data_IF_476814083340
#
_entry.id   IF_476814083340
#
_cell.length_a   1.000
_cell.length_b   1.000
_cell.length_c   1.000
_cell.angle_alpha   90.00
_cell.angle_beta   90.00
_cell.angle_gamma   90.00
#
_symmetry.space_group_name_H-M   'P 1'
#
loop_
_entity.id
_entity.type
_entity.pdbx_description
1 polymer ?
#
# COMPACT_ATOMS: atom_id res chain seq x y z
N UNK A 1 15.93 9.74 -7.88
CA UNK A 1 16.68 10.42 -7.38
C UNK A 1 16.70 11.64 -7.50
N UNK A 2 15.94 12.57 -7.91
CA UNK A 2 15.62 13.69 -7.60
C UNK A 2 15.25 14.52 -7.06
N UNK A 3 14.13 13.77 -6.74
CA UNK A 3 13.24 14.50 -5.56
C UNK A 3 13.80 14.21 -4.28
N UNK A 4 14.79 13.51 -3.50
CA UNK A 4 15.86 13.57 -2.44
C UNK A 4 16.29 14.79 -2.25
N UNK A 5 16.94 15.38 -3.54
CA UNK A 5 17.80 16.96 -3.85
C UNK A 5 17.13 18.01 -3.74
N UNK A 6 15.37 17.75 -3.84
CA UNK A 6 14.41 18.61 -3.44
C UNK A 6 14.44 19.14 -2.35
N UNK A 7 14.99 18.31 -1.45
CA UNK A 7 14.70 18.22 0.52
C UNK A 7 15.42 18.95 0.90
N UNK A 8 16.45 20.05 0.66
CA UNK A 8 17.31 20.88 1.02
C UNK A 8 17.02 21.86 1.01
N UNK A 9 15.76 22.58 1.65
CA UNK A 9 15.61 24.12 1.70
C UNK A 9 16.94 25.03 2.45
N UNK A 10 17.77 24.28 2.86
CA UNK A 10 18.48 24.34 4.23
C UNK A 10 19.85 25.93 3.56
N UNK A 11 19.70 25.53 2.43
CA UNK A 11 21.48 26.47 1.84
C UNK A 11 20.72 27.64 0.48
N UNK A 12 19.56 27.67 -0.02
CA UNK A 12 19.02 28.41 -1.10
C UNK A 12 17.85 29.40 -0.26
N UNK A 13 18.69 30.30 -1.11
CA UNK A 13 17.59 31.95 -0.83
C UNK A 13 16.47 31.35 -1.46
N UNK A 14 15.16 31.52 -0.42
CA UNK A 14 13.62 30.97 -0.62
C UNK A 14 13.35 32.14 -1.49
N UNK A 15 13.14 32.28 -2.94
CA UNK A 15 12.66 32.97 -3.63
C UNK A 15 10.99 32.76 -4.11
N UNK A 16 10.54 33.25 -4.44
CA UNK A 16 8.86 32.90 -5.23
C UNK A 16 9.26 31.67 -6.33
N UNK A 17 9.85 31.97 -7.01
CA UNK A 17 10.22 31.25 -8.33
C UNK A 17 10.79 29.75 -7.56
N UNK A 18 11.39 29.58 -6.61
CA UNK A 18 11.92 28.33 -6.14
C UNK A 18 10.82 27.70 -5.56
N UNK A 19 9.93 28.22 -4.68
CA UNK A 19 8.93 27.12 -4.58
C UNK A 19 7.99 27.36 -5.40
N UNK A 20 7.73 28.26 -6.66
CA UNK A 20 6.53 27.37 -7.95
C UNK A 20 7.40 26.29 -8.67
N UNK A 21 8.58 26.47 -8.34
CA UNK A 21 9.83 25.28 -9.16
C UNK A 21 9.10 23.83 -8.54
N UNK A 22 9.44 24.31 -7.33
CA UNK A 22 9.22 22.95 -6.56
C UNK A 22 8.17 22.01 -6.61
N UNK A 23 6.92 22.75 -6.54
CA UNK A 23 5.64 22.32 -6.93
C UNK A 23 5.62 22.43 -8.66
N UNK A 24 6.25 22.63 -9.29
CA UNK A 24 6.36 22.41 -10.96
C UNK A 24 5.03 23.50 -11.09
N UNK A 25 4.93 24.27 -10.31
CA UNK A 25 3.65 25.45 -10.81
C UNK A 25 4.51 26.87 -11.99
N UNK A 26 4.07 26.60 -13.26
CA UNK A 26 4.48 27.99 -14.15
C UNK A 26 4.48 29.13 -13.03
N UNK A 27 5.60 29.62 -13.21
CA UNK A 27 5.70 31.31 -12.33
C UNK A 27 4.39 32.71 -13.97
N UNK A 28 3.32 32.86 -13.28
CA UNK A 28 2.70 33.85 -14.35
C UNK A 28 3.93 35.04 -14.75
N UNK A 29 4.66 35.17 -14.32
CA UNK A 29 5.96 36.32 -14.25
C UNK A 29 7.30 35.83 -15.13
N UNK A 30 7.38 34.74 -15.08
CA UNK A 30 8.69 33.55 -16.07
C UNK A 30 7.39 33.62 -17.08
N UNK A 31 8.06 34.57 -18.23
CA UNK A 31 7.27 34.95 -19.96
C UNK A 31 8.87 33.77 -20.61
N UNK A 32 8.82 32.72 -20.20
CA UNK A 32 9.26 32.21 -21.14
C UNK A 32 8.35 30.56 -22.00
N UNK A 33 8.17 31.45 -23.05
CA UNK A 33 7.93 30.09 -24.04
C UNK A 33 6.88 31.06 -25.16
N UNK A 34 6.84 31.92 -26.07
CA UNK A 34 6.39 32.09 -27.46
C UNK A 34 7.18 33.49 -27.68
N UNK A 35 7.87 33.19 -28.76
CA UNK A 35 9.10 34.85 -29.71
C UNK A 35 8.98 35.71 -29.33
N UNK A 36 10.14 35.95 -29.49
CA UNK A 36 10.92 36.74 -29.55
C UNK A 36 12.61 37.07 -29.08
N UNK A 37 13.47 37.87 -30.18
CA UNK A 37 14.58 38.11 -30.15
C UNK A 37 14.68 39.46 -29.50
N UNK A 38 14.94 39.83 -28.20
CA UNK A 38 15.64 41.14 -27.71
C UNK A 38 16.76 40.45 -26.56
N UNK A 39 17.78 40.67 -26.77
CA UNK A 39 18.42 40.31 -26.08
C UNK A 39 18.93 42.27 -25.16
N UNK A 40 18.36 41.82 -24.14
CA UNK A 40 18.94 42.67 -23.16
C UNK A 40 18.17 43.16 -21.52
N UNK A 41 18.28 42.86 -20.72
CA UNK A 41 17.64 43.62 -19.18
C UNK A 41 16.51 42.71 -19.02
N UNK A 42 16.43 41.88 -18.66
CA UNK A 42 14.70 41.13 -17.23
C UNK A 42 16.09 39.90 -16.60
N UNK A 43 16.56 40.16 -15.55
CA UNK A 43 16.93 39.45 -14.81
C UNK A 43 15.61 39.08 -14.29
N UNK A 44 15.44 37.33 -14.09
CA UNK A 44 13.94 37.13 -13.20
C UNK A 44 13.67 37.84 -11.68
N UNK A 45 13.04 38.61 -11.78
CA UNK A 45 12.58 39.44 -10.72
C UNK A 45 12.31 38.38 -9.67
N UNK A 46 13.04 38.11 -9.02
CA UNK A 46 13.15 36.97 -7.86
C UNK A 46 12.16 38.07 -6.81
N UNK A 47 10.69 37.39 -6.89
CA UNK A 47 9.93 38.13 -6.22
C UNK A 47 9.72 37.54 -4.41
N UNK A 48 9.70 38.06 -3.72
CA UNK A 48 9.52 37.96 -2.12
C UNK A 48 8.49 37.08 -2.16
N UNK A 49 8.79 36.27 -1.46
CA UNK A 49 7.30 35.02 -0.69
C UNK A 49 6.20 36.08 -0.31
N UNK A 50 4.94 35.80 -1.20
CA UNK A 50 4.08 36.68 -0.49
C UNK A 50 2.54 35.82 -0.58
N UNK A 51 1.36 36.65 -0.09
CA UNK A 51 0.04 36.37 0.10
C UNK A 51 0.16 35.40 -1.35
N UNK A 52 0.23 36.30 -2.50
CA UNK A 52 0.18 35.96 -3.92
C UNK A 52 0.80 34.60 -4.09
N UNK A 53 2.32 34.58 -4.21
CA UNK A 53 2.69 33.31 -4.03
C UNK A 53 1.90 31.87 -3.47
N UNK A 54 1.26 31.79 -1.98
CA UNK A 54 0.06 31.08 -1.78
C UNK A 54 -0.88 30.76 -2.59
N UNK A 55 -1.35 31.96 -3.09
CA UNK A 55 -2.14 32.02 -3.86
C UNK A 55 -2.07 31.00 -5.22
N UNK A 56 -1.16 31.30 -5.70
CA UNK A 56 -0.55 30.68 -7.17
C UNK A 56 -0.25 29.06 -7.19
N UNK A 57 0.28 28.88 -5.25
CA UNK A 57 0.42 27.39 -5.15
C UNK A 57 -0.82 26.62 -4.96
N UNK A 58 -1.98 27.37 -4.69
CA UNK A 58 -3.13 26.61 -4.73
C UNK A 58 -3.91 26.27 -5.53
N UNK A 59 -3.78 27.43 -6.67
CA UNK A 59 -4.39 27.40 -7.55
C UNK A 59 -3.48 26.26 -8.50
N UNK A 60 -2.13 26.31 -8.87
CA UNK A 60 -1.50 25.39 -9.27
C UNK A 60 -1.44 23.80 -9.04
N UNK A 61 -2.20 23.78 -8.03
CA UNK A 61 -2.38 22.14 -7.04
C UNK A 61 -4.15 21.58 -7.28
N UNK A 62 -4.65 22.60 -7.27
CA UNK A 62 -5.92 22.32 -8.11
C UNK A 62 -6.17 21.81 -9.50
N UNK A 63 -5.74 22.57 -9.88
CA UNK A 63 -5.34 22.41 -11.63
C UNK A 63 -4.65 21.47 -11.93
N UNK A 64 -3.53 21.00 -11.11
CA UNK A 64 -3.14 19.87 -11.53
C UNK A 64 -3.53 18.69 -11.10
N UNK A 65 -4.45 18.16 -10.01
CA UNK A 65 -5.23 17.67 -9.70
C UNK A 65 -5.91 17.37 -9.99
N UNK A 66 -7.07 18.39 -10.79
CA UNK A 66 -8.46 18.71 -11.08
C UNK A 66 -9.12 17.35 -11.74
N UNK A 67 -7.65 16.52 -12.32
CA UNK A 67 -8.50 15.20 -13.38
C UNK A 67 -8.08 13.85 -12.54
N UNK A 68 -8.30 14.34 -10.59
CA UNK A 68 -7.49 12.97 -9.71
C UNK A 68 -6.54 12.66 -9.84
N UNK A 69 -6.00 12.04 -8.75
CA UNK A 69 -4.55 11.22 -8.54
C UNK A 69 -4.50 10.20 -9.28
N UNK A 70 -2.61 10.65 -9.80
CA UNK A 70 -2.14 8.99 -10.41
C UNK A 70 -1.42 8.38 -9.71
N UNK A 71 -1.17 6.74 -10.23
CA UNK A 71 -0.04 6.00 -9.33
C UNK A 71 0.66 6.93 -8.61
N UNK A 72 1.69 7.41 -9.59
CA UNK A 72 2.81 8.36 -8.74
C UNK A 72 2.56 9.17 -8.17
N UNK A 73 1.42 10.01 -7.88
CA UNK A 73 1.44 11.02 -6.98
C UNK A 73 0.81 10.16 -5.58
N UNK A 74 -0.07 9.29 -5.46
CA UNK A 74 -0.35 8.33 -4.61
C UNK A 74 1.01 7.64 -3.91
N UNK A 75 1.90 7.21 -4.79
CA UNK A 75 3.50 6.79 -4.41
C UNK A 75 3.94 7.99 -3.49
N UNK A 76 4.16 8.96 -3.94
CA UNK A 76 4.46 9.98 -4.02
C UNK A 76 4.04 10.57 -2.34
N UNK A 77 2.58 10.85 -1.94
CA UNK A 77 1.99 11.16 -0.54
C UNK A 77 2.15 10.24 0.45
N UNK A 78 2.65 8.96 -0.13
CA UNK A 78 2.61 7.72 0.87
C UNK A 78 4.13 7.87 1.55
N UNK A 79 5.30 8.08 0.91
CA UNK A 79 6.55 8.55 0.82
C UNK A 79 6.92 9.80 1.71
N UNK A 80 6.06 10.96 1.39
CA UNK A 80 5.80 11.95 2.18
C UNK A 80 5.67 12.00 3.38
N UNK A 81 4.31 10.86 3.65
CA UNK A 81 3.63 11.00 4.86
C UNK A 81 4.76 9.89 5.48
N UNK A 82 5.28 9.39 5.29
CA UNK A 82 6.51 8.16 5.86
C UNK A 82 7.61 9.00 6.14
N UNK A 83 8.34 10.08 5.43
CA UNK A 83 9.31 10.90 6.08
C UNK A 83 9.11 12.05 6.90
N UNK A 84 7.76 12.25 6.77
CA UNK A 84 6.95 13.51 8.12
C UNK A 84 7.01 12.38 8.91
N UNK A 85 6.32 11.27 9.24
CA UNK A 85 6.82 10.45 9.81
C UNK A 85 7.94 10.28 10.54
N UNK A 86 8.69 10.22 9.95
CA UNK A 86 10.55 9.48 10.44
C UNK A 86 10.70 10.67 11.36
N UNK A 87 10.62 12.31 10.71
CA UNK A 87 10.84 13.09 11.39
C UNK A 87 10.12 13.40 12.89
N UNK A 88 9.03 13.30 13.06
CA UNK A 88 8.46 13.19 14.41
C UNK A 88 8.64 12.04 15.00
N UNK A 89 8.92 10.79 14.97
CA UNK A 89 9.29 9.97 15.73
C UNK A 89 10.81 10.01 15.99
N UNK A 90 11.54 10.24 14.93
CA UNK A 90 13.51 11.07 15.32
C UNK A 90 13.48 11.83 16.55
N UNK A 91 12.51 12.74 16.10
CA UNK A 91 12.62 13.94 17.65
C UNK A 91 12.03 13.07 19.14
N UNK A 92 11.07 12.36 19.44
CA UNK A 92 10.31 11.70 19.82
C UNK A 92 11.05 10.59 20.56
N UNK A 93 12.13 9.80 19.63
CA UNK A 93 11.76 8.50 20.32
C UNK A 93 13.90 8.02 19.68
N UNK A 94 14.57 7.71 18.70
CA UNK A 94 15.99 7.69 18.59
C UNK A 94 16.01 7.59 16.86
N UNK A 95 16.50 7.96 16.31
CA UNK A 95 16.81 7.63 14.56
C UNK A 95 16.65 6.46 14.47
N UNK A 96 17.20 5.52 14.79
CA UNK A 96 17.57 3.89 14.69
C UNK A 96 15.81 3.49 15.25
N UNK A 97 15.52 3.03 16.03
CA UNK A 97 14.15 3.20 16.45
C UNK A 97 13.23 3.36 15.23
N UNK A 98 12.69 4.90 15.31
CA UNK A 98 11.79 5.85 14.04
C UNK A 98 12.01 5.23 12.71
N UNK A 99 13.50 4.91 12.24
CA UNK A 99 13.70 4.15 11.05
C UNK A 99 12.80 3.10 11.10
N UNK A 100 13.13 1.98 11.80
CA UNK A 100 12.43 0.75 11.67
C UNK A 100 10.76 0.66 11.65
N UNK A 101 10.21 1.38 12.74
CA UNK A 101 9.24 1.81 12.85
C UNK A 101 8.01 2.31 11.45
N UNK A 102 9.26 3.70 10.78
CA UNK A 102 8.49 3.85 9.47
C UNK A 102 8.60 2.95 8.37
N UNK A 103 9.72 2.20 8.06
CA UNK A 103 9.97 1.06 7.28
C UNK A 103 8.99 0.18 7.48
N UNK A 104 8.26 -0.45 8.63
CA UNK A 104 7.15 -1.51 9.04
C UNK A 104 5.74 -0.35 8.75
N UNK A 105 5.26 0.56 9.11
CA UNK A 105 4.47 1.78 8.59
C UNK A 105 4.68 1.75 6.67
N UNK A 106 5.76 1.71 6.05
CA UNK A 106 5.75 1.68 4.43
C UNK A 106 5.16 0.57 4.01
N UNK A 107 5.87 -0.35 4.43
CA UNK A 107 5.35 -2.17 3.92
C UNK A 107 3.66 -2.18 4.24
N UNK A 108 3.28 -1.76 5.35
CA UNK A 108 2.18 -2.07 5.95
C UNK A 108 1.32 -1.27 4.86
N UNK A 109 1.28 -0.16 3.95
CA UNK A 109 0.91 1.01 3.33
C UNK A 109 0.91 0.36 1.94
N UNK A 110 2.00 -0.25 1.46
CA UNK A 110 2.49 -1.15 0.24
C UNK A 110 1.14 -2.28 0.25
N UNK A 111 0.86 -3.04 1.23
CA UNK A 111 -0.37 -3.43 1.31
C UNK A 111 -1.82 -3.29 0.62
N UNK A 112 -2.02 -1.98 1.21
CA UNK A 112 -2.77 -1.09 0.86
C UNK A 112 -2.86 -0.61 -0.55
N UNK A 113 -1.58 -0.43 -0.91
CA UNK A 113 -1.70 0.53 -2.23
C UNK A 113 -1.38 -0.94 -3.36
N UNK A 114 -0.84 -2.25 -3.14
CA UNK A 114 -1.24 -3.12 -4.08
C UNK A 114 -2.58 -3.51 -4.11
N UNK A 115 -2.97 -3.79 -2.96
CA UNK A 115 -4.70 -3.74 -2.95
C UNK A 115 -5.97 -2.53 -3.74
N UNK A 116 -5.01 -1.29 -3.70
CA UNK A 116 -5.40 -0.11 -4.75
C UNK A 116 -5.16 -0.49 -5.71
N UNK A 117 -4.44 -1.05 -6.75
CA UNK A 117 -3.50 -1.41 -7.80
C UNK A 117 -4.88 -2.44 -8.26
N UNK A 118 -5.57 -3.21 -7.37
CA UNK A 118 -6.51 -4.78 -7.74
C UNK A 118 -7.88 -4.43 -7.86
N UNK A 119 -7.86 -3.22 -7.47
CA UNK A 119 -9.07 -2.23 -7.57
C UNK A 119 -9.38 -2.18 -9.47
N UNK A 120 -7.90 -1.79 -10.09
CA UNK A 120 -8.09 -1.29 -11.25
C UNK A 120 -8.93 -2.85 -11.85
N UNK A 121 -7.87 -3.73 -11.61
CA UNK A 121 -8.28 -5.26 -12.16
C UNK A 121 -9.82 -5.36 -12.37
N UNK A 122 -10.30 -5.08 -11.54
CA UNK A 122 -11.92 -5.55 -11.11
C UNK A 122 -13.13 -4.54 -11.55
N UNK A 123 -12.29 -3.22 -11.50
CA UNK A 123 -13.45 -1.80 -11.53
C UNK A 123 -13.30 -0.95 -12.68
N UNK A 124 -11.78 -1.28 -13.89
CA UNK A 124 -11.69 -0.47 -14.96
C UNK A 124 -12.49 0.07 -15.59
N UNK A 125 -13.99 -0.55 -16.30
CA UNK A 125 -14.41 0.49 -16.95
C UNK A 125 -15.09 1.31 -16.14
N UNK A 126 -15.39 1.17 -15.15
CA UNK A 126 -16.48 2.33 -14.13
C UNK A 126 -15.79 3.14 -13.81
N UNK A 127 -14.53 3.29 -13.39
CA UNK A 127 -13.57 3.98 -12.91
C UNK A 127 -13.28 5.24 -13.96
N UNK A 128 -12.69 4.68 -15.10
CA UNK A 128 -13.22 5.79 -16.11
C UNK A 128 -14.26 6.47 -16.61
N UNK A 129 -15.22 5.99 -16.22
CA UNK A 129 -16.42 7.03 -16.17
C UNK A 129 -16.63 7.96 -15.52
N UNK A 130 -15.45 8.69 -14.50
CA UNK A 130 -15.73 8.95 -13.32
C UNK A 130 -14.01 10.32 -13.45
N UNK A 131 -13.85 11.67 -13.63
CA UNK A 131 -13.10 12.19 -14.10
C UNK A 131 -12.20 12.20 -12.15
N UNK A 132 -12.14 12.06 -11.30
CA UNK A 132 -11.09 11.39 -10.38
C UNK A 132 -10.80 10.54 -10.45
N UNK A 133 -11.22 9.71 -10.95
CA UNK A 133 -10.45 7.97 -11.06
C UNK A 133 -9.05 7.97 -12.53
N UNK A 134 -10.45 8.71 -13.47
CA UNK A 134 -9.63 8.65 -15.03
C UNK A 134 -7.55 8.58 -15.07
N UNK A 135 -7.10 9.83 -14.50
CA UNK A 135 -5.47 9.76 -14.41
C UNK A 135 -4.77 8.53 -13.43
N UNK A 136 -5.98 7.90 -12.97
CA UNK A 136 -5.46 6.25 -11.79
C UNK A 136 -5.30 5.23 -12.65
N UNK A 137 -6.37 5.37 -13.74
CA UNK A 137 -6.82 4.41 -14.33
C UNK A 137 -5.82 4.48 -15.89
N UNK A 138 -5.74 5.56 -16.36
CA UNK A 138 -4.45 5.73 -17.40
C UNK A 138 -3.07 5.04 -16.67
N UNK A 139 -2.80 5.51 -15.58
CA UNK A 139 -1.31 5.43 -15.48
C UNK A 139 -0.90 3.75 -15.12
N UNK A 140 -2.39 2.86 -14.52
CA UNK A 140 -2.40 2.02 -14.12
C UNK A 140 -2.31 0.87 -14.92
N UNK A 141 -2.81 1.79 -16.57
CA UNK A 141 -3.02 0.57 -17.83
C UNK A 141 -1.50 0.73 -17.82
N UNK A 142 -1.43 1.61 -18.51
CA UNK A 142 0.36 1.89 -18.59
C UNK A 142 1.74 1.34 -18.11
N UNK A 143 1.21 1.20 -16.79
CA UNK A 143 2.12 0.19 -15.92
C UNK A 143 1.99 -1.46 -16.30
N UNK A 144 0.45 -1.88 -16.58
CA UNK A 144 0.27 -3.17 -16.87
C UNK A 144 0.98 -3.77 -18.34
N UNK A 145 0.75 -2.49 -19.49
CA UNK A 145 0.88 -2.67 -20.41
C UNK A 145 2.60 -2.74 -20.99
N UNK A 146 3.24 -2.45 -19.88
CA UNK A 146 4.60 -1.96 -19.99
C UNK A 146 5.31 -3.68 -18.97
N UNK A 147 4.80 -3.67 -17.86
CA UNK A 147 4.82 -5.25 -17.41
C UNK A 147 4.38 -6.50 -18.08
N UNK A 148 3.38 -6.34 -19.11
CA UNK A 148 3.46 -7.07 -20.14
C UNK A 148 4.38 -7.55 -21.13
N UNK A 149 4.84 -6.15 -21.48
CA UNK A 149 5.89 -5.96 -22.52
C UNK A 149 7.18 -7.00 -21.76
N UNK A 150 7.56 -6.42 -20.41
CA UNK A 150 8.47 -6.71 -20.10
C UNK A 150 8.80 -8.00 -19.94
N UNK A 151 7.47 -8.91 -19.62
CA UNK A 151 7.07 -10.02 -19.11
C UNK A 151 7.48 -11.00 -20.70
N UNK A 152 7.31 -10.67 -21.93
CA UNK A 152 6.68 -11.11 -23.53
C UNK A 152 8.52 -10.86 -23.90
N UNK A 153 9.54 -9.84 -23.61
CA UNK A 153 10.44 -9.49 -23.57
C UNK A 153 11.23 -10.59 -23.06
N UNK A 154 11.34 -10.35 -21.33
CA UNK A 154 12.42 -10.87 -21.12
C UNK A 154 12.06 -12.74 -20.99
N UNK A 155 10.94 -13.32 -21.93
CA UNK A 155 10.86 -14.85 -21.93
C UNK A 155 11.64 -14.63 -23.50
N UNK A 156 12.39 -14.31 -23.66
CA UNK A 156 12.82 -14.59 -25.52
C UNK A 156 15.04 -14.52 -24.90
N UNK A 157 15.09 -14.31 -23.35
CA UNK A 157 16.32 -14.01 -22.84
C UNK A 157 17.10 -15.25 -22.70
N UNK A 158 17.92 -16.18 -23.41
CA UNK A 158 19.02 -17.00 -22.09
C UNK A 158 19.38 -16.44 -21.47
N UNK A 159 19.18 -15.27 -20.59
CA UNK A 159 19.71 -14.68 -19.78
C UNK A 159 19.73 -15.82 -17.94
N UNK A 160 19.12 -16.64 -18.12
CA UNK A 160 18.88 -17.21 -16.94
C UNK A 160 19.01 -18.73 -17.44
N UNK A 161 19.64 -19.81 -16.35
CA UNK A 161 19.76 -21.06 -16.93
C UNK A 161 18.14 -21.80 -16.94
N UNK A 162 17.95 -21.58 -15.67
CA UNK A 162 16.13 -21.53 -16.08
C UNK A 162 14.86 -21.12 -17.17
N UNK A 163 15.36 -20.47 -17.78
CA UNK A 163 14.72 -19.63 -18.83
C UNK A 163 15.33 -20.55 -20.04
N UNK A 164 16.39 -20.45 -20.25
CA UNK A 164 16.99 -21.62 -20.73
C UNK A 164 16.10 -23.12 -21.27
N UNK A 165 16.15 -24.00 -19.97
CA UNK A 165 15.59 -24.77 -19.62
C UNK A 165 14.45 -25.23 -20.19
N UNK A 166 13.52 -23.79 -19.58
CA UNK A 166 11.95 -23.69 -19.84
C UNK A 166 11.58 -23.49 -20.95
N UNK A 167 12.55 -22.50 -21.89
CA UNK A 167 12.98 -22.77 -23.80
C UNK A 167 13.00 -24.17 -24.05
N UNK A 168 14.09 -24.85 -23.71
CA UNK A 168 14.30 -26.07 -24.14
C UNK A 168 13.44 -26.97 -24.47
N UNK A 169 12.86 -26.60 -23.50
CA UNK A 169 11.65 -27.80 -23.14
C UNK A 169 10.06 -27.77 -23.10
N UNK A 170 9.23 -26.29 -23.23
CA UNK A 170 8.32 -25.71 -23.01
C UNK A 170 7.91 -25.09 -24.30
N UNK A 171 8.97 -24.33 -25.01
CA UNK A 171 8.32 -23.07 -25.20
C UNK A 171 8.93 -23.51 -27.01
N UNK A 172 10.07 -24.58 -27.30
CA UNK A 172 10.46 -24.71 -28.28
C UNK A 172 9.22 -25.72 -29.48
N UNK A 173 8.04 -26.40 -27.95
CA UNK A 173 7.14 -27.01 -28.26
C UNK A 173 6.00 -26.66 -29.22
N UNK A 174 5.80 -25.09 -28.84
CA UNK A 174 4.50 -24.14 -29.20
C UNK A 174 4.63 -23.32 -30.23
N UNK A 175 5.91 -23.38 -31.08
CA UNK A 175 5.61 -22.30 -32.05
C UNK A 175 4.97 -22.99 -33.17
N UNK A 176 4.24 -22.06 -34.07
CA UNK A 176 3.67 -22.24 -35.20
C UNK A 176 4.20 -22.56 -36.06
N UNK A 177 4.83 -24.14 -36.86
CA UNK A 177 5.13 -23.98 -38.10
C UNK A 177 6.31 -25.31 -38.52
N UNK A 178 5.77 -26.48 -37.55
CA UNK A 178 6.64 -27.39 -38.13
C UNK A 178 7.83 -27.76 -37.51
N UNK A 179 8.68 -27.09 -37.96
CA UNK A 179 10.55 -27.31 -37.49
C UNK A 179 10.49 -26.95 -35.89
N UNK A 180 11.07 -27.38 -34.92
CA UNK A 180 11.23 -27.24 -33.69
C UNK A 180 12.87 -27.25 -33.42
N UNK A 181 13.01 -26.52 -33.60
CA UNK A 181 14.78 -26.41 -33.13
C UNK A 181 15.45 -26.09 -31.89
N UNK A 182 15.38 -27.02 -31.28
CA UNK A 182 16.16 -27.44 -29.78
C UNK A 182 17.19 -28.21 -28.99
N UNK A 183 17.50 -28.17 -28.16
CA UNK A 183 18.53 -29.02 -27.79
C UNK A 183 18.00 -30.32 -27.86
N UNK A 184 17.04 -30.47 -27.32
CA UNK A 184 16.22 -32.24 -27.74
C UNK A 184 16.01 -32.66 -28.81
N UNK A 185 15.68 -31.80 -29.81
CA UNK A 185 15.02 -32.08 -30.82
C UNK A 185 16.63 -32.55 -32.23
N UNK A 186 17.28 -32.10 -31.47
CA UNK A 186 19.01 -32.17 -31.99
C UNK A 186 19.57 -33.76 -31.40
N UNK A 187 18.77 -34.24 -30.45
CA UNK A 187 19.25 -35.33 -30.29
C UNK A 187 18.43 -37.02 -30.45
N UNK A 188 16.99 -36.34 -30.85
CA UNK A 188 16.55 -36.96 -31.83
C UNK A 188 16.35 -37.32 -33.33
N UNK A 189 17.26 -35.96 -33.60
CA UNK A 189 18.11 -36.20 -35.21
C UNK A 189 19.16 -37.18 -34.86
N UNK A 190 19.28 -37.62 -34.16
CA UNK A 190 20.44 -38.44 -34.44
C UNK A 190 20.14 -40.32 -33.83
N UNK A 191 18.79 -40.45 -34.06
CA UNK A 191 18.63 -41.80 -33.96
C UNK A 191 18.53 -42.86 -35.00
N UNK A 192 18.82 -43.53 -35.11
CA UNK A 192 18.67 -44.99 -36.36
C UNK A 192 17.21 -44.72 -37.21
N UNK A 193 16.94 -44.64 -38.50
CA UNK A 193 15.81 -44.64 -39.08
C UNK A 193 14.75 -45.61 -39.11
N UNK A 194 15.55 -46.93 -38.68
CA UNK A 194 14.26 -47.92 -38.04
C UNK A 194 13.48 -47.47 -37.14
N UNK A 195 14.35 -46.49 -35.97
CA UNK A 195 13.36 -46.52 -34.66
C UNK A 195 12.40 -44.80 -34.78
N UNK A 196 12.82 -44.12 -35.68
CA UNK A 196 12.94 -42.66 -36.17
C UNK A 196 10.90 -42.58 -35.87
N UNK A 197 10.28 -43.56 -36.37
CA UNK A 197 8.66 -43.70 -36.72
C UNK A 197 8.18 -43.77 -34.90
N UNK A 198 8.50 -44.58 -34.12
CA UNK A 198 8.21 -44.42 -32.94
C UNK A 198 9.15 -43.29 -31.93
N UNK A 199 9.87 -42.76 -32.02
CA UNK A 199 10.56 -41.86 -31.10
C UNK A 199 10.20 -40.73 -31.65
N UNK A 200 10.21 -40.38 -33.19
CA UNK A 200 9.24 -39.03 -33.28
C UNK A 200 8.23 -38.78 -32.93
N UNK A 201 6.62 -39.81 -32.72
CA UNK A 201 5.80 -39.98 -32.34
C UNK A 201 5.85 -39.42 -30.90
N UNK A 202 6.25 -40.17 -30.04
CA UNK A 202 7.22 -39.91 -28.43
C UNK A 202 7.29 -38.36 -28.19
N UNK A 203 8.19 -37.87 -29.47
CA UNK A 203 8.81 -36.38 -28.95
C UNK A 203 7.67 -35.98 -28.85
N UNK A 204 7.01 -35.84 -30.32
CA UNK A 204 6.35 -34.98 -30.11
C UNK A 204 4.85 -34.55 -28.99
N UNK A 205 4.80 -36.25 -28.81
CA UNK A 205 3.50 -36.17 -27.74
C UNK A 205 3.90 -36.09 -26.25
N UNK A 206 5.20 -35.55 -26.14
CA UNK A 206 5.59 -35.63 -24.74
C UNK A 206 6.27 -34.07 -24.99
N UNK A 207 7.06 -33.59 -25.40
CA UNK A 207 7.56 -32.44 -25.76
C UNK A 207 6.23 -31.18 -26.66
N UNK A 208 5.82 -31.73 -27.37
CA UNK A 208 4.83 -30.89 -28.30
C UNK A 208 3.32 -30.73 -27.69
N UNK A 209 3.38 -31.41 -26.38
CA UNK A 209 1.80 -31.72 -25.59
C UNK A 209 1.39 -31.93 -24.75
N UNK A 210 2.37 -32.91 -23.75
CA UNK A 210 2.18 -33.46 -22.52
C UNK A 210 2.79 -32.22 -21.79
N UNK A 211 3.95 -31.67 -21.96
CA UNK A 211 4.82 -30.84 -20.91
C UNK A 211 4.81 -29.36 -20.99
N UNK A 212 4.53 -28.74 -22.20
CA UNK A 212 3.75 -27.68 -22.22
C UNK A 212 2.34 -27.61 -21.92
N UNK A 213 1.24 -28.54 -21.94
CA UNK A 213 0.24 -28.58 -20.76
C UNK A 213 0.43 -28.79 -19.42
N UNK A 214 1.11 -29.48 -18.66
CA UNK A 214 1.89 -29.98 -17.40
C UNK A 214 2.29 -28.49 -16.86
N UNK A 215 3.31 -27.98 -18.07
CA UNK A 215 4.04 -26.89 -17.60
C UNK A 215 2.92 -25.31 -16.98
N UNK A 216 1.92 -25.51 -18.43
CA UNK A 216 1.20 -24.16 -18.18
C UNK A 216 0.30 -24.53 -16.73
N UNK A 217 -0.21 -25.66 -17.01
CA UNK A 217 -1.05 -26.16 -15.82
C UNK A 217 -0.15 -25.92 -14.70
N UNK A 218 0.89 -26.26 -14.09
CA UNK A 218 1.48 -26.05 -12.67
C UNK A 218 2.56 -24.24 -12.58
N UNK A 219 2.38 -23.64 -13.62
CA UNK A 219 3.11 -22.22 -13.81
C UNK A 219 1.44 -21.65 -13.16
N UNK A 220 0.60 -21.97 -13.65
CA UNK A 220 -1.34 -20.92 -13.24
C UNK A 220 -1.46 -21.34 -11.77
N UNK A 221 -1.16 -22.63 -11.10
CA UNK A 221 -1.47 -23.38 -10.43
C UNK A 221 -0.54 -22.48 -9.10
N UNK A 222 0.52 -22.44 -9.35
CA UNK A 222 2.07 -22.11 -8.63
C UNK A 222 1.62 -20.66 -8.28
N UNK A 223 1.49 -19.43 -9.58
CA UNK A 223 1.00 -18.23 -9.18
C UNK A 223 -0.31 -17.97 -8.72
N UNK A 224 -1.21 -18.60 -8.85
CA UNK A 224 -2.60 -18.40 -8.03
C UNK A 224 -2.12 -18.64 -6.16
N UNK A 225 -1.24 -19.86 -5.98
CA UNK A 225 -0.88 -19.96 -4.80
C UNK A 225 -0.30 -19.39 -4.29
N UNK A 226 0.27 -18.67 -4.88
CA UNK A 226 1.82 -18.09 -4.30
C UNK A 226 1.42 -16.56 -3.14
N UNK A 227 0.41 -15.85 -3.57
CA UNK A 227 -0.03 -15.02 -2.34
C UNK A 227 -0.52 -15.86 -1.22
N UNK A 228 -1.26 -16.93 -1.26
CA UNK A 228 -1.61 -17.95 0.18
C UNK A 228 -0.82 -18.18 0.88
N UNK A 229 0.57 -18.81 -0.35
CA UNK A 229 1.77 -19.14 0.80
C UNK A 229 2.70 -18.40 1.07
N UNK A 230 3.12 -17.52 0.48
CA UNK A 230 3.53 -16.11 1.15
C UNK A 230 2.91 -15.97 2.47
N UNK A 231 1.36 -15.07 2.75
CA UNK A 231 1.08 -14.62 4.07
C UNK A 231 0.91 -16.01 4.88
N UNK A 232 0.66 -17.29 4.79
CA UNK A 232 1.26 -18.35 5.52
C UNK A 232 2.31 -18.29 5.98
N UNK A 233 3.76 -18.34 5.36
CA UNK A 233 4.94 -18.28 5.49
C UNK A 233 5.05 -16.89 6.53
N UNK A 234 5.04 -16.03 6.40
CA UNK A 234 5.32 -14.14 6.45
C UNK A 234 4.75 -14.41 7.61
N UNK A 235 3.10 -13.91 7.89
CA UNK A 235 2.57 -13.88 8.65
C UNK A 235 1.94 -14.38 9.80
N UNK A 236 2.07 -16.31 9.49
CA UNK A 236 1.39 -17.14 10.80
C UNK A 236 2.37 -18.10 11.26
N UNK A 237 3.31 -18.70 9.88
CA UNK A 237 4.58 -19.35 10.62
C UNK A 237 5.88 -18.30 11.59
N UNK A 238 5.90 -17.48 10.32
CA UNK A 238 7.25 -16.55 10.91
C UNK A 238 6.85 -15.19 11.88
N UNK A 239 5.64 -15.74 12.85
CA UNK A 239 5.16 -14.73 13.41
C UNK A 239 5.90 -13.81 14.31
N UNK A 240 7.38 -14.46 14.73
CA UNK A 240 8.09 -14.31 15.22
C UNK A 240 8.82 -12.55 15.20
N UNK A 241 9.28 -12.77 13.74
CA UNK A 241 9.73 -11.71 12.69
C UNK A 241 9.22 -11.29 12.19
N UNK A 242 7.57 -10.96 11.91
CA UNK A 242 7.03 -10.17 11.26
C UNK A 242 6.69 -9.12 12.26
N UNK A 243 6.39 -8.20 12.22
CA UNK A 243 5.30 -6.98 13.11
C UNK A 243 4.44 -7.11 12.88
N UNK A 244 3.56 -6.75 14.23
CA UNK A 244 2.10 -6.73 14.39
C UNK A 244 1.47 -6.14 13.34
N UNK A 245 1.69 -4.61 13.23
CA UNK A 245 1.12 -3.79 12.13
C UNK A 245 1.13 -4.24 10.94
N UNK A 246 1.80 -5.04 10.37
CA UNK A 246 1.92 -5.96 9.24
C UNK A 246 0.74 -6.90 8.92
N UNK A 247 1.32 -7.87 9.93
CA UNK A 247 0.12 -9.19 10.25
C UNK A 247 -1.21 -8.82 10.85
N UNK A 248 -1.48 -7.64 11.24
CA UNK A 248 -3.10 -7.23 10.75
C UNK A 248 -3.16 -6.72 9.77
N UNK A 249 -2.65 -5.91 9.60
CA UNK A 249 -3.41 -5.00 7.99
C UNK A 249 -3.58 -6.35 6.92
N UNK A 250 -2.10 -7.03 6.95
CA UNK A 250 -2.23 -7.82 6.31
C UNK A 250 -3.07 -9.07 5.96
N UNK A 251 -3.52 -9.50 7.32
CA UNK A 251 -4.71 -10.63 8.01
C UNK A 251 -6.04 -9.86 7.76
N UNK A 252 -6.26 -8.48 7.92
CA UNK A 252 -7.54 -7.63 7.53
C UNK A 252 -7.70 -7.70 6.01
N UNK A 253 -7.03 -7.26 5.19
CA UNK A 253 -7.00 -7.76 3.64
C UNK A 253 -7.90 -9.16 3.33
N UNK A 254 -6.71 -9.87 3.90
CA UNK A 254 -7.25 -11.20 3.08
C UNK A 254 -8.51 -11.74 3.98
N UNK A 255 -9.19 -11.18 5.13
CA UNK A 255 -10.57 -11.62 5.74
C UNK A 255 -11.59 -10.23 4.96
N UNK A 256 -11.17 -8.88 4.24
CA UNK A 256 -11.96 -8.19 3.66
C UNK A 256 -12.15 -8.88 2.37
N UNK A 257 -11.41 -9.40 1.52
CA UNK A 257 -11.70 -10.11 0.48
C UNK A 257 -12.71 -10.65 -0.03
N UNK A 258 -13.02 -11.77 1.53
CA UNK A 258 -14.16 -12.67 1.34
C UNK A 258 -15.69 -11.68 1.41
N UNK A 259 -15.59 -10.27 1.93
CA UNK A 259 -16.84 -9.78 1.70
C UNK A 259 -16.63 -8.79 0.21
N UNK A 260 -15.61 -8.71 -0.12
CA UNK A 260 -15.36 -7.84 -1.16
C UNK A 260 -15.42 -8.48 -2.31
N UNK A 261 -15.80 -9.79 -2.73
CA UNK A 261 -15.99 -10.53 -3.66
C UNK A 261 -17.41 -10.70 -3.67
N UNK A 262 -18.28 -10.34 -2.71
CA UNK A 262 -19.29 -10.52 -2.95
C UNK A 262 -20.07 -9.24 -3.53
N UNK A 263 -19.25 -7.91 -3.11
CA UNK A 263 -19.34 -6.67 -3.67
C UNK A 263 -19.16 -6.73 -5.14
N UNK A 264 -17.62 -7.11 -5.19
CA UNK A 264 -17.18 -7.37 -6.69
C UNK A 264 -18.64 -8.05 -7.62
N UNK A 265 -19.26 -8.93 -7.31
CA UNK A 265 -19.99 -9.82 -7.80
C UNK A 265 -21.21 -9.26 -8.08
N UNK A 266 -21.60 -8.49 -7.01
CA UNK A 266 -23.19 -7.48 -7.13
C UNK A 266 -22.41 -6.49 -8.31
N UNK A 267 -21.08 -5.69 -8.32
CA UNK A 267 -20.70 -4.83 -9.44
C UNK A 267 -21.06 -5.33 -11.21
N UNK A 268 -20.31 -6.73 -10.87
CA UNK A 268 -20.32 -7.05 -12.10
C UNK A 268 -21.77 -7.31 -12.95
N UNK A 269 -23.10 -7.90 -12.10
CA UNK A 269 -24.11 -8.30 -12.43
C UNK A 269 -24.82 -7.20 -12.78
N UNK A 270 -24.96 -5.40 -11.79
CA UNK A 270 -25.06 -4.53 -12.13
C UNK A 270 -24.90 -3.86 -13.43
N UNK A 271 -22.90 -3.74 -13.71
CA UNK A 271 -22.79 -3.78 -15.27
C UNK A 271 -23.30 -4.29 -16.49
N UNK A 272 -23.55 -5.23 -15.69
CA UNK A 272 -24.37 -6.88 -17.20
C UNK A 272 -25.68 -6.09 -17.39
N UNK A 273 -26.06 -5.87 -16.33
CA UNK A 273 -27.79 -5.74 -16.40
C UNK A 273 -27.63 -3.54 -17.51
N UNK A 274 -26.76 -3.08 -16.47
CA UNK A 274 -26.61 -1.62 -17.15
C UNK A 274 -26.45 -1.82 -18.99
N UNK A 275 -25.42 -2.52 -19.03
CA UNK A 275 -24.62 -2.32 -20.75
C UNK A 275 -25.78 -3.44 -21.61
N UNK A 276 -26.16 -4.43 -21.52
CA UNK A 276 -27.14 -5.30 -21.74
C UNK A 276 -28.40 -5.51 -21.88
N UNK A 277 -29.11 -4.51 -20.76
CA UNK A 277 -30.46 -4.67 -20.67
C UNK A 277 -31.25 -3.12 -20.97
N UNK A 278 -30.15 -2.39 -19.88
CA UNK A 278 -30.73 -1.01 -19.47
C UNK A 278 -30.75 -0.32 -20.79
N UNK A 279 -29.47 -0.06 -21.31
CA UNK A 279 -28.73 0.71 -22.42
C UNK A 279 -29.39 0.25 -24.00
N UNK A 280 -29.68 -0.86 -24.07
CA UNK A 280 -30.19 -1.41 -25.51
C UNK A 280 -31.61 -1.25 -25.70
N UNK A 281 -32.75 -1.60 -24.52
CA UNK A 281 -33.85 -1.27 -24.45
C UNK A 281 -34.11 0.06 -23.76
N UNK A 282 -33.31 1.02 -23.99
CA UNK A 282 -33.56 2.48 -24.00
C UNK A 282 -34.51 2.69 -22.67
N UNK A 283 -33.81 2.22 -21.65
CA UNK A 283 -34.84 2.63 -19.93
C UNK A 283 -34.55 3.94 -19.76
N UNK A 284 -34.65 4.63 -20.15
CA UNK A 284 -33.96 5.54 -19.64
C UNK A 284 -34.18 6.25 -18.27
N UNK A 285 -35.54 6.09 -17.49
CA UNK A 285 -35.75 5.60 -15.95
C UNK A 285 -34.71 5.25 -15.17
N UNK A 286 -34.31 3.73 -15.56
CA UNK A 286 -33.24 2.96 -14.58
C UNK A 286 -32.55 3.22 -14.77
N UNK A 287 -31.29 3.62 -15.72
CA UNK A 287 -30.42 3.93 -16.27
C UNK A 287 -29.81 4.96 -15.17
N UNK A 288 -30.16 6.21 -14.51
CA UNK A 288 -29.59 6.56 -13.61
C UNK A 288 -29.24 6.35 -12.41
N UNK A 289 -30.20 5.56 -12.18
CA UNK A 289 -30.85 4.68 -10.96
C UNK A 289 -29.67 3.64 -10.84
N UNK A 290 -29.53 2.72 -11.95
CA UNK A 290 -28.08 2.28 -11.74
C UNK A 290 -26.69 2.47 -11.87
N UNK A 291 -26.72 3.57 -13.13
CA UNK A 291 -25.74 3.90 -12.60
C UNK A 291 -24.94 4.95 -11.22
N UNK A 292 -25.95 5.90 -10.92
CA UNK A 292 -26.12 6.19 -9.43
C UNK A 292 -25.57 5.29 -8.42
N UNK A 293 -26.45 3.67 -8.53
CA UNK A 293 -25.82 3.05 -7.67
C UNK A 293 -24.47 2.22 -7.42
N UNK A 294 -24.43 1.87 -8.72
CA UNK A 294 -22.72 1.42 -9.66
C UNK A 294 -21.93 2.71 -8.98
N UNK A 295 -21.67 3.72 -9.09
CA UNK A 295 -21.17 4.60 -8.85
C UNK A 295 -20.91 4.62 -7.38
N UNK A 296 -22.23 4.87 -6.37
CA UNK A 296 -22.13 5.10 -5.47
C UNK A 296 -21.43 3.54 -3.91
N UNK A 297 -21.43 2.22 -5.15
CA UNK A 297 -20.63 1.18 -4.38
C UNK A 297 -19.28 1.40 -4.67
N UNK A 298 -18.93 2.07 -6.16
CA UNK A 298 -17.52 1.87 -6.35
C UNK A 298 -16.48 2.62 -5.23
N UNK A 299 -16.80 3.80 -5.76
CA UNK A 299 -16.58 5.10 -4.28
C UNK A 299 -16.84 4.51 -3.20
N UNK A 300 -17.68 4.14 -2.26
CA UNK A 300 -17.72 3.64 -1.10
C UNK A 300 -16.47 2.30 -0.93
N UNK A 301 -16.50 1.44 -1.61
CA UNK A 301 -15.28 0.77 -1.63
C UNK A 301 -13.70 1.37 -1.62
N UNK A 302 -13.71 2.77 -2.84
CA UNK A 302 -12.29 3.21 -3.02
C UNK A 302 -12.29 3.83 -1.68
N UNK A 303 -12.78 4.63 -1.18
CA UNK A 303 -13.09 5.43 -0.23
C UNK A 303 -11.86 4.39 1.03
N UNK A 304 -13.19 3.27 0.81
CA UNK A 304 -12.57 2.28 2.13
C UNK A 304 -11.10 1.80 2.06
N UNK A 305 -10.58 1.68 1.32
CA UNK A 305 -9.67 1.22 0.53
C UNK A 305 -8.07 2.61 0.74
N UNK A 306 -8.95 3.40 0.55
CA UNK A 306 -8.00 5.07 0.62
C UNK A 306 -7.68 5.16 2.24
N UNK A 307 -8.82 5.11 2.85
CA UNK A 307 -8.94 4.87 4.22
C UNK A 307 -8.09 3.79 4.95
N UNK A 308 -7.90 2.86 4.70
CA UNK A 308 -6.89 1.71 5.08
C UNK A 308 -5.54 2.10 4.87
N UNK A 309 -5.31 2.47 3.24
CA UNK A 309 -3.81 2.99 3.20
C UNK A 309 -3.10 4.07 3.49
N UNK A 310 -4.20 5.36 3.83
CA UNK A 310 -4.04 6.24 4.86
C UNK A 310 -3.47 5.72 6.29
N UNK A 311 -4.37 5.09 6.65
CA UNK A 311 -4.06 4.62 8.41
C UNK A 311 -2.95 3.62 8.44
N UNK A 312 -2.41 2.45 7.50
CA UNK A 312 -1.34 2.17 7.10
C UNK A 312 -0.12 3.02 7.21
N UNK A 313 -0.19 3.58 6.29
CA UNK A 313 1.12 4.65 6.01
C UNK A 313 1.24 5.52 7.33
N UNK A 314 0.06 5.77 8.21
CA UNK A 314 0.46 6.82 9.47
C UNK A 314 1.17 5.75 10.42
N UNK A 315 1.03 4.09 10.32
CA UNK A 315 0.65 3.09 11.02
C UNK A 315 -0.15 2.83 12.28
N UNK A 316 -1.05 3.64 11.83
CA UNK A 316 -2.46 3.58 12.59
C UNK A 316 -3.33 1.54 12.29
N UNK A 317 -3.90 1.94 12.85
CA UNK A 317 -5.19 0.43 12.60
C UNK A 317 -6.48 1.32 12.55
N UNK A 318 -7.34 0.59 12.52
CA UNK A 318 -8.68 1.19 12.21
C UNK A 318 -9.69 -0.06 12.54
N UNK A 319 -11.04 -0.36 13.05
CA UNK A 319 -12.03 -1.27 13.38
C UNK A 319 -13.04 -0.81 12.05
N UNK A 320 -12.99 -2.38 11.68
CA UNK A 320 -14.09 -2.23 11.47
C UNK A 320 -15.21 -3.87 11.95
N UNK A 321 -16.70 -3.30 12.66
CA UNK A 321 -16.89 -4.45 12.91
C UNK A 321 -16.64 -6.31 12.10
N UNK A 322 -16.63 -7.18 12.88
CA UNK A 322 -16.58 -8.76 12.06
C UNK A 322 -15.41 -8.88 11.41
N UNK A 323 -14.91 -7.99 11.15
CA UNK A 323 -13.73 -8.10 10.04
C UNK A 323 -12.23 -7.66 11.24
N UNK A 324 -12.48 -6.65 11.90
CA UNK A 324 -11.45 -6.51 13.05
C UNK A 324 -11.17 -8.06 14.12
N UNK A 325 -12.74 -8.53 14.11
CA UNK A 325 -12.64 -9.26 15.31
C UNK A 325 -12.41 -10.59 14.35
N UNK A 326 -12.42 -11.06 13.67
CA UNK A 326 -11.54 -12.27 12.43
C UNK A 326 -10.47 -12.25 12.60
N UNK A 327 -9.68 -10.72 11.67
CA UNK A 327 -8.55 -10.87 11.61
C UNK A 327 -7.80 -11.27 13.41
N UNK A 328 -8.25 -10.49 14.37
CA UNK A 328 -7.55 -10.72 15.82
C UNK A 328 -7.26 -12.03 16.14
N UNK A 329 -8.50 -13.13 15.89
CA UNK A 329 -8.77 -14.56 15.86
C UNK A 329 -7.52 -15.17 15.51
N UNK A 330 -7.06 -14.71 13.98
CA UNK A 330 -5.74 -15.34 13.24
C UNK A 330 -4.77 -15.01 13.88
N UNK A 331 -4.43 -13.64 14.24
CA UNK A 331 -2.87 -13.20 14.61
C UNK A 331 -2.81 -13.27 15.79
N UNK A 332 -3.70 -13.56 16.57
CA UNK A 332 -3.56 -13.48 17.83
C UNK A 332 -3.44 -12.00 18.82
N UNK A 333 -3.08 -11.41 20.18
CA UNK A 333 -3.32 -10.35 20.92
C UNK A 333 -1.91 -9.58 20.21
N UNK A 334 -1.94 -8.36 20.42
CA UNK A 334 -0.61 -7.52 20.17
C UNK A 334 0.49 -7.87 21.15
N UNK A 335 1.85 -8.16 21.35
CA UNK A 335 2.68 -8.56 22.20
C UNK A 335 2.96 -6.89 22.85
N UNK A 336 2.79 -7.04 24.14
CA UNK A 336 2.74 -6.12 25.02
C UNK A 336 4.25 -5.56 25.10
N UNK A 337 5.18 -6.75 25.18
CA UNK A 337 6.62 -6.61 25.60
C UNK A 337 7.59 -6.21 24.61
N UNK A 338 7.39 -6.02 23.37
CA UNK A 338 8.01 -5.55 22.15
C UNK A 338 8.45 -4.01 21.57
N UNK A 339 9.31 -3.89 21.65
CA UNK A 339 9.99 -2.36 21.41
C UNK A 339 8.85 -1.81 20.48
N UNK A 340 8.47 -2.14 19.21
CA UNK A 340 7.60 -1.75 18.30
C UNK A 340 6.16 -1.73 18.36
N UNK A 341 6.19 -2.09 19.92
CA UNK A 341 4.21 -2.01 20.66
C UNK A 341 4.43 -1.06 21.50
N UNK A 342 3.41 -0.40 20.90
CA UNK A 342 2.55 0.55 22.22
C UNK A 342 2.32 0.08 23.27
N UNK A 343 1.88 -1.05 23.66
CA UNK A 343 0.66 -1.69 24.11
C UNK A 343 -0.55 -2.42 23.37
N UNK A 344 -1.54 -3.06 23.97
CA UNK A 344 -2.67 -3.45 23.22
C UNK A 344 -3.12 -2.18 22.15
N UNK A 345 -3.98 -2.76 21.36
CA UNK A 345 -4.61 -2.00 20.63
C UNK A 345 -6.26 -1.57 21.35
N UNK A 346 -6.51 -1.00 21.10
CA UNK A 346 -8.03 0.04 21.61
C UNK A 346 -8.79 -1.06 22.10
N UNK A 347 -9.49 -1.74 21.03
CA UNK A 347 -10.20 -2.84 20.74
C UNK A 347 -9.63 -3.99 21.79
N UNK A 348 -8.62 -4.36 22.03
CA UNK A 348 -8.13 -5.27 22.60
C UNK A 348 -8.32 -4.73 24.17
N UNK A 349 -8.11 -3.50 24.73
CA UNK A 349 -8.22 -3.11 25.70
C UNK A 349 -9.68 -3.50 26.52
N UNK A 350 -10.16 -4.09 27.07
CA UNK A 350 -11.28 -4.44 27.87
C UNK A 350 -12.33 -5.38 27.21
N UNK A 351 -11.71 -6.07 26.32
CA UNK A 351 -12.13 -7.22 25.48
C UNK A 351 -13.23 -8.12 26.77
N UNK A 352 -12.54 -8.52 27.77
CA UNK A 352 -13.40 -9.29 28.68
C UNK A 352 -14.26 -8.38 29.11
N UNK A 353 -14.56 -7.21 29.24
CA UNK A 353 -15.50 -6.60 30.41
C UNK A 353 -16.91 -6.25 28.81
N UNK A 354 -16.35 -5.84 27.76
CA UNK A 354 -17.58 -5.81 26.87
C UNK A 354 -18.24 -6.73 26.46
N UNK A 355 -17.19 -7.91 26.34
CA UNK A 355 -17.81 -9.61 26.32
C UNK A 355 -18.90 -9.81 27.63
N UNK A 356 -18.67 -9.38 28.74
CA UNK A 356 -19.24 -9.39 30.08
C UNK A 356 -20.23 -8.39 29.99
N UNK A 357 -20.37 -6.90 29.38
CA UNK A 357 -21.22 -6.33 29.08
C UNK A 357 -22.43 -6.84 28.26
N UNK A 358 -21.96 -7.53 27.21
CA UNK A 358 -22.93 -7.80 26.26
C UNK A 358 -23.76 -9.10 26.88
N UNK A 359 -23.15 -10.34 27.98
CA UNK A 359 -23.77 -11.16 28.37
C UNK A 359 -24.53 -10.90 29.43
N UNK A 360 -24.27 -9.89 30.46
CA UNK A 360 -24.90 -9.49 31.55
C UNK A 360 -26.31 -8.71 31.04
N UNK A 361 -27.07 -7.89 30.06
CA UNK A 361 -27.87 -7.57 29.43
C UNK A 361 -28.41 -6.16 30.51
N UNK A 362 -28.01 -5.76 30.71
CA UNK A 362 -28.32 -3.88 31.54
C UNK A 362 -28.89 -3.03 30.30
N UNK A 363 -29.38 -2.07 31.03
CA UNK A 363 -30.22 -0.66 30.02
C UNK A 363 -28.71 0.02 29.88
N UNK A 364 -28.43 -0.27 28.68
CA UNK A 364 -27.29 0.51 27.97
C UNK A 364 -26.38 -0.80 27.00
N UNK A 365 -26.61 -2.33 27.23
CA UNK A 365 -26.18 -3.15 26.54
C UNK A 365 -25.62 -2.76 24.96
N UNK A 366 -26.71 -2.12 24.19
CA UNK A 366 -26.43 -1.16 22.61
C UNK A 366 -25.98 -0.05 22.66
N UNK A 367 -25.10 0.43 23.80
CA UNK A 367 -24.45 1.39 23.17
C UNK A 367 -23.04 0.56 22.51
N UNK A 368 -23.23 0.64 21.02
CA UNK A 368 -22.35 0.38 19.90
C UNK A 368 -21.31 1.14 20.63
N UNK A 369 -20.55 0.23 20.61
CA UNK A 369 -18.99 0.81 21.08
C UNK A 369 -18.69 0.81 19.91
N UNK A 370 -18.47 2.06 19.55
CA UNK A 370 -17.65 2.18 18.31
C UNK A 370 -16.26 2.66 18.82
N UNK A 371 -14.67 1.91 18.38
CA UNK A 371 -14.04 1.97 18.64
C UNK A 371 -13.46 3.38 17.80
N UNK A 372 -12.98 4.07 18.42
CA UNK A 372 -12.38 5.30 17.90
C UNK A 372 -11.94 4.51 16.15
N UNK A 373 -12.28 5.91 14.87
CA UNK A 373 -12.15 5.46 13.90
C UNK A 373 -10.61 5.75 13.53
N UNK A 374 -9.62 6.72 14.30
CA UNK A 374 -8.77 7.41 13.93
C UNK A 374 -7.61 7.38 15.65
N UNK A 375 -6.48 7.03 15.30
CA UNK A 375 -5.09 6.72 16.37
C UNK A 375 -4.24 7.46 16.06
N UNK A 376 -3.92 8.52 16.37
CA UNK A 376 -3.05 9.53 16.02
C UNK A 376 -2.67 11.04 16.41
N UNK A 377 -2.40 11.80 15.09
CA UNK A 377 -2.24 13.07 15.28
C UNK A 377 -3.73 13.91 14.96
N UNK A 378 -4.48 13.37 14.41
CA UNK A 378 -6.23 14.04 14.37
C UNK A 378 -6.95 12.97 16.12
N UNK A 379 -6.61 12.13 16.40
CA UNK A 379 -7.45 11.58 17.57
C UNK A 379 -6.82 12.47 18.51
N UNK A 380 -8.86 12.56 19.12
CA UNK A 380 -9.43 12.50 20.64
C UNK A 380 -8.62 12.14 21.47
N UNK A 381 -8.15 12.47 22.77
CA UNK A 381 -8.29 12.01 24.15
C UNK A 381 -8.73 10.36 24.38
N UNK A 382 -8.12 9.81 25.42
CA UNK A 382 -9.15 8.65 25.37
C UNK A 382 -10.13 8.75 26.03
N UNK A 383 -10.57 7.32 25.38
CA UNK A 383 -12.36 6.95 25.99
C UNK A 383 -11.98 7.21 27.26
N UNK A 384 -13.42 7.03 28.39
CA UNK A 384 -12.77 7.11 30.12
C UNK A 384 -12.56 6.10 30.38
N UNK A 385 -13.06 4.90 29.71
CA UNK A 385 -12.09 3.44 30.16
C UNK A 385 -11.21 3.50 29.97
N UNK A 386 -10.55 3.98 29.12
CA UNK A 386 -9.23 4.08 28.08
C UNK A 386 -8.04 5.07 29.22
N UNK A 387 -8.52 5.90 30.40
CA UNK A 387 -8.78 7.23 30.93
C UNK A 387 -7.75 6.59 32.09
N UNK A 388 -8.52 5.82 32.91
CA UNK A 388 -8.84 4.88 34.01
C UNK A 388 -7.54 3.92 33.99
N UNK A 389 -6.94 3.43 32.51
CA UNK A 389 -5.71 2.53 32.64
C UNK A 389 -4.56 3.49 32.44
N UNK A 390 -4.69 3.89 31.63
CA UNK A 390 -3.68 4.70 31.48
C UNK A 390 -3.31 5.97 32.32
N UNK A 391 -4.45 6.63 33.24
CA UNK A 391 -3.86 7.31 34.81
C UNK A 391 -3.04 6.71 35.05
N UNK A 392 -3.61 5.11 35.65
CA UNK A 392 -2.54 4.03 36.60
C UNK A 392 -0.74 4.09 36.09
N UNK A 393 -1.01 3.97 34.83
CA UNK A 393 0.10 3.87 33.69
C UNK A 393 1.00 4.88 34.09
N UNK A 394 0.69 6.14 33.88
CA UNK A 394 1.20 8.07 33.55
C UNK A 394 1.25 7.50 35.44
N UNK A 395 0.85 7.58 36.33
CA UNK A 395 1.02 7.79 37.79
C UNK A 395 2.42 6.55 38.42
N UNK A 396 2.21 5.48 37.60
CA UNK A 396 3.90 4.44 37.95
C UNK A 396 5.00 4.80 37.10
N UNK A 397 4.29 5.39 35.61
CA UNK A 397 6.19 6.09 35.34
C UNK A 397 5.95 7.31 36.05
N UNK A 398 5.33 8.03 36.11
CA UNK A 398 5.96 9.26 37.12
C UNK A 398 6.47 8.48 38.53
N UNK A 399 6.07 7.77 39.14
CA UNK A 399 6.62 7.52 40.19
C UNK A 399 8.22 7.15 40.18
N UNK A 400 8.24 6.61 39.50
CA UNK A 400 9.23 5.54 38.19
C UNK A 400 10.75 6.81 37.90
N UNK A 401 10.16 7.97 37.67
CA UNK A 401 10.96 9.05 36.96
C UNK A 401 11.16 9.73 38.37
N UNK A 402 10.43 10.19 39.29
CA UNK A 402 11.18 10.18 40.27
C UNK A 402 11.90 9.44 41.37
N UNK A 403 11.86 8.31 41.21
CA UNK A 403 12.51 7.86 41.95
C UNK A 403 14.18 8.02 41.45
N UNK A 404 13.80 7.62 39.98
CA UNK A 404 15.06 7.92 39.26
C UNK A 404 15.67 8.75 39.38
N UNK A 405 15.32 10.08 39.64
CA UNK A 405 15.71 11.60 39.91
C UNK A 405 16.55 11.31 41.46
N UNK A 406 15.50 10.88 42.60
CA UNK A 406 16.37 10.71 43.98
C UNK A 406 17.50 10.60 43.52
N UNK A 407 17.66 9.10 43.26
CA UNK A 407 18.31 7.74 43.49
C UNK A 407 19.84 8.98 42.83
N UNK A 408 19.40 9.57 41.43
CA UNK A 408 20.39 10.50 40.78
C UNK A 408 21.17 11.29 41.94
N UNK A 409 20.20 12.16 42.43
CA UNK A 409 20.49 13.08 43.47
C UNK A 409 20.91 12.93 43.96
N UNK A 410 21.21 11.63 45.21
CA UNK A 410 21.55 11.18 46.65
C UNK A 410 22.73 10.91 46.32
N UNK A 411 23.14 9.98 44.52
CA UNK A 411 24.58 9.79 44.37
C UNK A 411 25.28 10.95 44.41
N UNK A 412 24.67 12.07 43.99
CA UNK A 412 25.47 13.51 43.15
C UNK A 412 25.35 14.04 44.50
N UNK A 413 24.93 13.96 45.91
CA UNK A 413 24.70 14.54 47.21
C UNK A 413 26.15 13.87 47.79
N UNK A 414 25.89 12.68 47.67
CA UNK A 414 27.10 11.62 47.93
C UNK A 414 28.56 12.05 47.49
N UNK A 415 28.95 12.08 46.43
CA UNK A 415 29.71 12.56 45.43
C UNK A 415 30.50 13.87 45.93
N UNK A 416 29.05 14.96 46.08
CA UNK A 416 29.73 16.24 46.64
C UNK A 416 30.30 16.36 48.09
N UNK A 417 29.75 15.28 48.92
CA UNK A 417 30.17 14.83 50.19
C UNK A 417 31.99 14.36 50.22
N UNK A 418 31.83 13.69 49.44
CA UNK A 418 33.44 12.91 49.13
C UNK A 418 34.36 13.56 48.59
N UNK A 419 34.18 14.62 47.67
CA UNK A 419 34.93 15.86 47.54
C UNK A 419 35.26 16.89 48.00
N UNK A 420 34.13 17.04 49.55
CA UNK A 420 34.59 18.10 50.46
C UNK A 420 35.02 17.80 51.78
N UNK A 421 35.45 16.01 51.57
CA UNK A 421 36.48 15.39 52.66
C UNK A 421 37.47 15.54 52.25
N UNK A 422 37.95 15.33 50.49
CA UNK A 422 39.24 15.70 50.02
C UNK A 422 39.98 16.87 50.48
N UNK A 423 39.24 17.83 50.18
CA UNK A 423 39.97 19.51 51.11
C UNK A 423 39.43 19.66 52.20
#
# INVERSE_FOLDING_TARGET
>A
MSVLLKLFPLLINIDQETILNFFGIQDPNSFSDTSYNSLTDLAPVSTDVSLGTLKLIFEGLLERYQDGLGLVDIENIIIFISVVRFIILALKYNIKTSFYICCIGIFAGGLWYFHLKDLFLWYRDLLLLNRITGKFVEEARTLEITEQAKRLGADRGFHSPINFIRYALVDSGQRPGGYQIDPISMLFTQVPETLRAQTDKFYYSVFGRILPTMWSFLTKQAVEYLPIITYLIIVRINKKYCPYLIRWHWTFLWTFSAVENLIIGLVRRLQYYLFLVVVPEDRYLEQPIVLGLLVGILFSHLIFVIFGLLHASCGQYFYCPFITENAEVHIGPRPQNSIYSGGYAAWQNNKQKRIEWMVRGGKGTWKLYFPRLWWGWLGRGASILDNDARYKERQYRTKRRKRFISKRKKRFNKFIRTIKNWF
#
